data_IF_796305821402
#
_entry.id   IF_796305821402
#
_cell.length_a   1.000
_cell.length_b   1.000
_cell.length_c   1.000
_cell.angle_alpha   90.00
_cell.angle_beta   90.00
_cell.angle_gamma   90.00
#
_symmetry.space_group_name_H-M   'P 1'
#
loop_
_entity.id
_entity.type
_entity.pdbx_description
1 polymer ?
#
# COMPACT_ATOMS: atom_id res chain seq x y z
N UNK A 1 24.34 -7.91 9.34
CA UNK A 1 23.11 -8.95 8.49
C UNK A 1 22.33 -8.33 7.73
N UNK A 2 21.80 -8.66 6.49
CA UNK A 2 20.79 -7.80 5.86
C UNK A 2 19.64 -8.08 6.49
N UNK A 3 18.60 -7.32 6.26
CA UNK A 3 16.96 -7.06 7.61
C UNK A 3 16.43 -7.98 6.35
N UNK A 4 16.60 -9.43 7.18
CA UNK A 4 15.91 -10.63 6.91
C UNK A 4 14.44 -10.84 7.11
N UNK A 5 14.16 -9.95 8.17
CA UNK A 5 12.57 -9.44 8.45
C UNK A 5 11.80 -8.22 7.83
N UNK A 6 12.75 -7.74 6.94
CA UNK A 6 12.44 -6.36 5.99
C UNK A 6 12.28 -7.13 4.80
N UNK A 7 13.45 -8.41 4.39
CA UNK A 7 12.99 -9.08 3.19
C UNK A 7 11.83 -9.47 3.05
N UNK A 8 11.48 -10.41 4.16
CA UNK A 8 10.20 -11.49 4.79
C UNK A 8 8.92 -9.93 4.21
N UNK A 9 8.38 -9.41 4.68
CA UNK A 9 7.79 -8.41 4.74
C UNK A 9 7.34 -7.41 3.57
N UNK A 10 8.66 -7.07 2.90
CA UNK A 10 8.28 -6.91 1.29
C UNK A 10 7.70 -8.36 0.14
N UNK A 11 8.75 -9.36 0.65
CA UNK A 11 8.14 -10.39 -0.07
C UNK A 11 6.80 -10.71 0.01
N UNK A 12 6.35 -10.77 1.39
CA UNK A 12 4.53 -11.37 1.97
C UNK A 12 4.08 -10.40 0.83
N UNK A 13 3.81 -9.45 1.25
CA UNK A 13 3.18 -7.72 0.51
C UNK A 13 3.25 -8.15 -0.98
N UNK A 14 4.45 -8.36 -1.73
CA UNK A 14 4.74 -8.16 -2.98
C UNK A 14 3.88 -9.56 -3.73
N UNK A 15 4.12 -11.23 -2.91
CA UNK A 15 3.35 -12.34 -3.02
C UNK A 15 2.01 -11.97 -2.66
N UNK A 16 1.35 -11.18 -1.80
CA UNK A 16 -0.09 -11.23 -1.95
C UNK A 16 -0.86 -9.98 -2.79
N UNK A 17 0.21 -9.16 -3.31
CA UNK A 17 -0.22 -8.45 -4.70
C UNK A 17 -0.89 -9.10 -5.67
N UNK A 18 0.38 -10.14 -6.23
CA UNK A 18 0.24 -11.03 -7.07
C UNK A 18 -0.89 -11.72 -7.00
N UNK A 19 -1.04 -12.58 -5.90
CA UNK A 19 -2.25 -13.43 -5.65
C UNK A 19 -3.56 -12.40 -5.83
N UNK A 20 -3.72 -11.47 -5.12
CA UNK A 20 -4.76 -11.02 -5.47
C UNK A 20 -5.00 -10.08 -6.81
N UNK A 21 -3.97 -9.60 -7.96
CA UNK A 21 -4.04 -9.55 -9.14
C UNK A 21 -4.36 -11.00 -9.88
N UNK A 22 -3.81 -12.11 -9.26
CA UNK A 22 -4.16 -13.36 -10.49
C UNK A 22 -5.64 -13.73 -9.89
N UNK A 23 -6.11 -13.90 -8.79
CA UNK A 23 -7.35 -14.18 -8.46
C UNK A 23 -8.05 -12.94 -9.07
N UNK A 24 -8.06 -12.06 -9.23
CA UNK A 24 -9.06 -10.73 -10.12
C UNK A 24 -9.28 -11.53 -11.60
N UNK A 25 -7.85 -12.05 -12.06
CA UNK A 25 -7.69 -12.14 -13.55
C UNK A 25 -8.87 -13.93 -13.54
N UNK A 26 -8.34 -14.33 -12.77
CA UNK A 26 -8.89 -16.00 -12.58
C UNK A 26 -10.61 -15.76 -12.45
N UNK A 27 -10.94 -14.94 -11.94
CA UNK A 27 -12.67 -13.80 -11.40
C UNK A 27 -13.34 -13.54 -12.43
N UNK A 28 -12.25 -13.62 -13.72
CA UNK A 28 -12.51 -12.50 -15.29
C UNK A 28 -12.52 -10.91 -14.80
N UNK A 29 -12.17 -10.94 -13.86
CA UNK A 29 -12.55 -9.24 -13.28
C UNK A 29 -11.27 -8.18 -14.13
N UNK A 30 -11.02 -8.58 -14.87
CA UNK A 30 -9.32 -7.88 -15.56
C UNK A 30 -9.49 -6.42 -15.87
N UNK A 31 -10.36 -5.84 -15.61
CA UNK A 31 -9.98 -4.45 -15.70
C UNK A 31 -10.10 -4.08 -14.15
N UNK A 32 -10.24 -4.66 -13.31
CA UNK A 32 -10.39 -4.33 -11.63
C UNK A 32 -8.58 -4.99 -11.59
N UNK A 33 -8.35 -6.30 -12.16
CA UNK A 33 -6.99 -6.41 -11.61
C UNK A 33 -5.88 -5.73 -12.71
N UNK A 34 -6.52 -4.97 -13.29
CA UNK A 34 -5.31 -3.86 -14.08
C UNK A 34 -5.31 -2.52 -13.04
N UNK A 35 -6.70 -2.25 -12.88
CA UNK A 35 -6.64 -0.72 -11.96
C UNK A 35 -5.35 -1.95 -10.84
N UNK A 36 -5.46 -2.39 -9.70
CA UNK A 36 -4.61 -2.66 -8.89
C UNK A 36 -3.49 -2.69 -9.31
N UNK A 37 -3.36 -3.46 -10.22
CA UNK A 37 -1.80 -3.30 -11.20
C UNK A 37 -0.75 -1.95 -10.98
N UNK A 38 -1.86 -1.11 -11.54
CA UNK A 38 -1.79 0.16 -12.02
C UNK A 38 -1.94 1.05 -10.46
N UNK A 39 -2.38 1.01 -9.61
CA UNK A 39 -2.51 1.40 -8.14
C UNK A 39 -1.46 1.05 -7.62
N UNK A 40 -0.71 0.01 -7.06
CA UNK A 40 0.25 -0.43 -6.86
C UNK A 40 1.46 -0.27 -7.67
N UNK A 41 1.71 -0.17 -8.96
CA UNK A 41 3.14 0.40 -10.26
C UNK A 41 3.03 1.90 -9.50
N UNK A 42 2.32 2.87 -9.92
CA UNK A 42 2.03 3.97 -9.61
C UNK A 42 2.41 4.84 -9.04
N UNK A 43 2.25 3.92 -7.36
CA UNK A 43 2.24 4.19 -5.96
C UNK A 43 4.03 3.79 -5.47
N UNK A 44 4.16 2.70 -5.87
CA UNK A 44 6.09 2.60 -6.07
C UNK A 44 6.22 3.59 -7.10
N UNK A 45 6.54 4.04 -8.09
CA UNK A 45 6.89 5.48 -8.45
C UNK A 45 7.08 6.60 -7.86
N UNK A 46 6.07 6.56 -7.36
CA UNK A 46 5.25 8.28 -6.42
C UNK A 46 6.65 7.69 -5.24
N UNK A 47 6.47 6.87 -4.48
CA UNK A 47 7.66 6.76 -3.14
C UNK A 47 8.78 6.66 -3.53
N UNK A 48 9.37 6.55 -4.71
CA UNK A 48 10.75 6.25 -5.31
C UNK A 48 11.11 7.26 -6.00
N UNK A 49 9.79 8.10 -6.47
CA UNK A 49 9.95 9.82 -6.98
C UNK A 49 10.89 10.80 -5.55
N UNK A 50 9.31 10.54 -4.78
CA UNK A 50 10.10 11.68 -3.26
C UNK A 50 10.95 11.05 -2.64
N UNK A 51 11.68 9.81 -2.60
CA UNK A 51 12.68 9.36 -1.63
C UNK A 51 14.07 10.15 -2.29
N UNK A 52 13.76 9.78 -3.35
CA UNK A 52 15.21 10.72 -4.27
C UNK A 52 15.00 11.97 -4.62
N UNK A 53 14.08 12.88 -4.37
CA UNK A 53 13.94 14.38 -4.35
C UNK A 53 14.30 14.94 -2.47
N UNK A 54 13.76 14.30 -1.56
CA UNK A 54 13.93 14.57 -0.39
C UNK A 54 15.32 14.34 0.17
N UNK A 55 16.23 12.96 -0.39
CA UNK A 55 17.36 12.27 -0.21
C UNK A 55 18.11 12.86 1.15
N UNK A 56 16.59 12.14 2.46
CA UNK A 56 17.11 12.98 3.81
C UNK A 56 17.98 11.65 4.26
N UNK A 57 18.88 11.79 4.78
CA UNK A 57 20.05 10.68 5.77
C UNK A 57 19.50 10.04 6.75
N UNK A 58 19.55 9.17 7.18
CA UNK A 58 19.05 7.61 8.36
C UNK A 58 19.39 8.17 9.59
N UNK A 59 18.56 7.91 10.32
CA UNK A 59 19.36 7.85 11.84
C UNK A 59 20.49 7.45 12.52
N UNK A 60 21.12 7.76 12.08
CA UNK A 60 22.68 7.49 12.89
C UNK A 60 22.76 6.95 14.56
N UNK A 61 21.94 6.10 14.92
CA UNK A 61 21.23 5.70 16.33
C UNK A 61 22.62 4.17 16.24
N UNK A 62 23.62 4.20 17.38
CA UNK A 62 24.03 3.26 18.05
C UNK A 62 23.55 2.51 18.40
N UNK A 63 23.24 1.23 17.51
CA UNK A 63 22.85 0.22 17.99
C UNK A 63 21.56 -0.30 17.13
N UNK A 64 21.99 0.17 15.18
CA UNK A 64 20.81 -0.28 14.47
C UNK A 64 20.49 -1.65 14.27
N UNK A 65 19.53 -2.19 14.69
CA UNK A 65 19.61 -3.87 14.46
C UNK A 65 20.04 -4.35 13.24
N UNK A 66 19.61 -3.48 11.67
CA UNK A 66 19.87 -3.93 10.67
C UNK A 66 20.15 -2.43 9.85
N UNK A 67 21.42 -2.99 9.04
CA UNK A 67 21.55 -2.08 7.77
C UNK A 67 20.71 -2.11 6.72
N UNK A 68 20.12 -0.90 6.37
CA UNK A 68 19.42 -0.26 4.76
C UNK A 68 19.70 0.84 4.21
N UNK A 69 19.69 0.54 2.77
CA UNK A 69 20.78 1.08 1.90
C UNK A 69 19.97 2.54 1.44
N UNK A 70 19.82 3.67 0.99
CA UNK A 70 19.61 4.85 0.32
C UNK A 70 18.70 5.50 1.75
N UNK A 71 17.65 6.73 0.80
CA UNK A 71 17.62 7.29 1.86
C UNK A 71 16.19 7.12 2.66
N UNK A 72 16.50 7.70 3.85
CA UNK A 72 15.01 7.63 5.08
C UNK A 72 13.84 8.21 4.70
N UNK A 73 13.31 8.86 3.92
CA UNK A 73 12.56 9.62 3.47
C UNK A 73 11.62 9.41 2.62
N UNK A 74 10.71 8.87 2.06
CA UNK A 74 9.43 8.54 3.42
C UNK A 74 9.89 6.80 3.26
N UNK A 75 9.28 6.13 4.54
CA UNK A 75 9.67 4.47 4.97
C UNK A 75 8.98 4.00 3.55
N UNK A 76 9.75 3.52 2.75
CA UNK A 76 9.24 2.13 2.05
C UNK A 76 8.09 1.24 2.33
N UNK A 77 9.14 0.78 3.77
CA UNK A 77 7.99 -0.12 4.48
C UNK A 77 6.63 0.11 4.00
N UNK A 78 6.73 1.46 4.92
CA UNK A 78 5.59 1.94 5.71
C UNK A 78 4.26 2.41 4.55
N UNK A 79 5.28 2.92 3.31
CA UNK A 79 4.21 3.34 2.00
C UNK A 79 3.35 2.20 1.29
N UNK A 80 4.51 1.42 1.29
CA UNK A 80 3.64 -0.07 0.48
C UNK A 80 2.91 -0.70 1.35
N UNK A 81 3.01 -0.78 2.56
CA UNK A 81 2.34 -2.00 3.03
C UNK A 81 1.26 -1.17 3.66
N UNK A 82 0.92 0.16 3.62
CA UNK A 82 -0.84 0.78 3.46
C UNK A 82 -0.99 0.85 2.09
N UNK A 83 -0.26 1.09 0.88
CA UNK A 83 -0.72 1.09 -0.65
C UNK A 83 -1.24 0.07 -0.79
N UNK A 84 -0.41 -1.34 -0.40
CA UNK A 84 -0.90 -2.53 -1.19
C UNK A 84 -2.11 -2.88 -0.42
N UNK A 85 -1.82 -2.88 1.20
CA UNK A 85 -3.02 -3.72 1.53
C UNK A 85 -4.24 -3.07 1.70
N UNK A 86 -4.74 -1.56 1.31
CA UNK A 86 -5.93 -0.99 0.99
C UNK A 86 -6.09 -1.29 0.08
N UNK A 87 -5.36 -0.67 -0.78
CA UNK A 87 -5.43 -1.24 -2.70
C UNK A 87 -6.32 -2.54 -2.85
N UNK A 88 -5.76 -3.58 -2.26
CA UNK A 88 -6.37 -4.88 -1.52
C UNK A 88 -7.73 -4.69 -1.65
N UNK A 89 -7.91 -4.15 -0.18
CA UNK A 89 -8.71 -5.07 0.52
C UNK A 89 -10.02 -3.88 -0.34
N UNK A 90 -9.45 -2.78 -1.12
CA UNK A 90 -10.54 -1.85 -1.67
C UNK A 90 -11.19 -2.61 -3.28
N UNK A 91 -10.15 -3.38 -3.76
CA UNK A 91 -10.31 -4.04 -4.75
C UNK A 91 -11.39 -5.19 -4.89
N UNK A 92 -11.09 -5.84 -3.38
CA UNK A 92 -12.04 -7.28 -2.66
C UNK A 92 -13.61 -7.04 -2.48
N UNK A 93 -13.62 -5.66 -1.50
CA UNK A 93 -14.83 -4.98 -1.19
C UNK A 93 -16.33 -4.99 -1.74
N UNK A 94 -16.15 -4.99 -3.04
CA UNK A 94 -17.16 -4.79 -3.74
C UNK A 94 -17.64 -6.81 -3.97
N UNK A 95 -17.29 -7.59 -3.99
CA UNK A 95 -17.42 -9.23 -3.99
C UNK A 95 -18.02 -9.29 -2.29
N UNK A 96 -17.85 -8.73 -1.34
CA UNK A 96 -18.75 -9.13 0.23
C UNK A 96 -20.21 -8.05 -0.04
N UNK A 97 -21.06 -8.56 0.66
CA UNK A 97 -21.95 -8.35 0.72
C UNK A 97 -22.42 -7.69 2.16
N UNK A 98 -21.96 -7.72 3.05
CA UNK A 98 -22.18 -7.73 4.47
C UNK A 98 -21.30 -6.14 4.56
N UNK A 99 -22.16 -5.08 4.53
CA UNK A 99 -22.17 -3.98 5.13
C UNK A 99 -20.52 -4.12 6.57
N UNK A 100 -20.93 -4.79 7.51
CA UNK A 100 -20.31 -4.78 8.51
C UNK A 100 -18.85 -5.20 8.17
N UNK A 101 -18.81 -6.54 7.47
CA UNK A 101 -17.59 -7.05 6.85
C UNK A 101 -16.51 -6.04 6.25
N UNK A 102 -17.48 -5.44 5.19
CA UNK A 102 -16.23 -4.73 4.34
C UNK A 102 -16.02 -3.63 5.32
N UNK A 103 -16.42 -2.99 6.79
CA UNK A 103 -15.66 -1.63 7.33
C UNK A 103 -14.87 -2.59 8.24
N UNK A 104 -15.05 -4.02 8.67
CA UNK A 104 -14.28 -4.97 9.74
C UNK A 104 -13.17 -5.07 8.64
N UNK A 105 -13.50 -5.37 7.37
CA UNK A 105 -11.83 -6.08 6.33
C UNK A 105 -11.08 -4.41 5.99
N UNK A 106 -11.39 -3.06 6.08
CA UNK A 106 -10.97 -1.95 5.52
C UNK A 106 -10.07 -1.55 6.83
N UNK A 107 -10.63 -1.48 8.23
CA UNK A 107 -10.06 -1.39 9.98
C UNK A 107 -9.13 -2.24 9.53
N UNK A 108 -9.31 -4.02 9.53
CA UNK A 108 -7.98 -4.39 10.08
C UNK A 108 -6.81 -3.86 8.66
N UNK A 109 -7.30 -3.71 7.16
CA UNK A 109 -5.66 -3.84 6.58
C UNK A 109 -5.06 -2.05 7.21
N UNK A 110 -6.25 -1.11 7.98
CA UNK A 110 -5.26 -0.28 8.50
C UNK A 110 -4.41 -0.40 9.42
N UNK A 111 -4.85 -1.35 10.66
CA UNK A 111 -4.42 -1.61 11.53
C UNK A 111 -3.22 -2.41 11.25
N UNK A 112 -3.15 -3.34 10.70
CA UNK A 112 -2.35 -4.43 10.22
C UNK A 112 -1.05 -3.65 9.53
N UNK A 113 -1.57 -2.92 8.12
CA UNK A 113 -0.40 -1.65 8.06
C UNK A 113 0.53 -0.52 8.59
N UNK A 114 -0.55 -0.50 9.68
CA UNK A 114 0.04 0.95 10.66
C UNK A 114 0.92 -0.22 11.50
N UNK A 115 0.64 -1.18 12.09
CA UNK A 115 1.46 -2.12 12.82
C UNK A 115 2.74 -1.96 12.38
N UNK A 116 2.99 -2.68 10.62
CA UNK A 116 4.10 -2.83 10.12
C UNK A 116 4.72 -1.63 10.03
N UNK A 117 3.98 -0.62 9.50
CA UNK A 117 4.85 0.92 9.93
C UNK A 117 5.65 1.18 11.16
N UNK A 118 5.12 0.88 12.31
CA UNK A 118 5.58 0.67 13.22
C UNK A 118 6.65 0.07 14.18
N UNK A 119 6.65 -1.08 12.93
CA UNK A 119 7.41 -2.25 13.69
C UNK A 119 8.90 -1.48 13.01
N UNK A 120 9.16 -0.47 11.88
CA UNK A 120 10.35 0.21 11.42
C UNK A 120 11.13 1.06 12.87
N UNK A 121 10.38 2.13 13.44
CA UNK A 121 10.02 2.49 14.44
C UNK A 121 11.25 2.03 15.37
N UNK A 122 10.29 0.50 15.53
CA UNK A 122 11.33 -0.10 16.83
C UNK A 122 12.11 -0.68 16.39
N UNK A 123 12.44 -0.86 15.00
CA UNK A 123 14.15 -1.22 14.72
C UNK A 123 15.36 0.03 14.78
N UNK A 124 14.73 1.19 15.11
CA UNK A 124 15.76 2.29 15.02
C UNK A 124 16.12 2.61 13.78
N UNK A 125 15.57 1.70 12.63
CA UNK A 125 16.28 2.01 11.21
C UNK A 125 15.57 3.72 10.65
N UNK A 126 14.21 3.84 11.02
CA UNK A 126 13.27 4.81 10.16
C UNK A 126 13.43 5.93 11.56
N UNK A 127 13.31 7.52 10.85
CA UNK A 127 12.38 8.28 12.21
C UNK A 127 10.99 7.99 12.31
N UNK A 128 10.29 8.32 13.32
CA UNK A 128 8.76 8.48 13.44
C UNK A 128 8.39 9.18 12.29
N UNK A 129 8.89 10.16 11.72
CA UNK A 129 8.06 11.17 10.87
C UNK A 129 8.57 10.38 9.55
N UNK A 130 9.55 9.73 9.33
CA UNK A 130 9.53 8.82 7.71
C UNK A 130 8.49 8.32 7.87
N UNK A 131 8.00 7.14 9.24
CA UNK A 131 7.10 6.11 9.12
C UNK A 131 5.75 7.01 8.77
N UNK A 132 5.26 7.97 9.67
CA UNK A 132 4.12 8.43 9.53
C UNK A 132 3.63 8.81 7.82
N UNK A 133 4.94 9.47 7.42
CA UNK A 133 4.64 9.98 6.24
C UNK A 133 4.55 8.96 5.18
N UNK A 134 5.35 7.88 5.17
CA UNK A 134 5.11 6.97 4.48
C UNK A 134 3.91 6.15 4.50
N UNK A 135 3.29 5.90 5.66
CA UNK A 135 2.03 5.34 6.17
C UNK A 135 1.00 6.09 5.65
N UNK A 136 0.45 7.30 5.77
CA UNK A 136 -0.12 8.61 5.58
C UNK A 136 0.12 8.54 3.98
N UNK A 137 1.35 9.00 2.98
CA UNK A 137 1.34 8.71 1.64
C UNK A 137 0.66 7.42 1.09
N UNK A 138 0.85 6.39 1.39
CA UNK A 138 0.56 4.93 0.88
C UNK A 138 -0.69 4.85 0.98
N UNK A 139 -1.58 5.36 2.23
CA UNK A 139 -3.09 5.74 2.62
C UNK A 139 -3.36 6.26 1.48
N UNK A 140 -2.86 7.59 1.16
CA UNK A 140 -3.94 9.02 0.23
C UNK A 140 -3.54 8.49 -0.91
N UNK A 141 -2.34 7.82 -1.03
CA UNK A 141 -1.93 7.16 -3.11
C UNK A 141 -3.22 6.14 -3.04
N UNK A 142 -3.53 5.15 -1.61
CA UNK A 142 -4.62 3.87 -2.30
C UNK A 142 -5.66 4.60 -2.77
N UNK A 143 -6.37 5.65 -1.92
CA UNK A 143 -7.84 6.28 -1.61
C UNK A 143 -7.73 6.93 -3.03
N UNK A 144 -7.18 7.73 -3.24
CA UNK A 144 -7.03 8.75 -4.30
C UNK A 144 -7.13 8.11 -5.63
N UNK A 145 -6.36 7.07 -5.54
CA UNK A 145 -5.99 6.33 -7.01
C UNK A 145 -7.04 5.46 -7.34
N UNK A 146 -7.65 4.71 -6.05
CA UNK A 146 -9.27 4.10 -6.00
C UNK A 146 -10.21 4.85 -6.56
N UNK A 147 -10.59 6.03 -6.17
CA UNK A 147 -11.14 7.15 -6.46
C UNK A 147 -11.49 7.68 -7.83
N UNK A 148 -10.05 8.14 -8.35
CA UNK A 148 -10.08 8.15 -9.23
C UNK A 148 -10.24 7.09 -10.22
N UNK A 149 -10.27 5.68 -10.28
CA UNK A 149 -10.64 4.99 -11.44
C UNK A 149 -11.81 4.21 -10.90
N UNK A 150 -12.61 5.15 -9.75
CA UNK A 150 -14.14 4.79 -9.84
C UNK A 150 -14.57 5.19 -10.72
N UNK A 151 -14.40 6.71 -10.69
CA UNK A 151 -14.93 7.96 -11.13
C UNK A 151 -14.80 8.06 -12.82
N UNK A 152 -13.98 7.34 -12.88
CA UNK A 152 -13.05 6.98 -14.57
C UNK A 152 -14.30 5.88 -15.33
N UNK A 153 -14.93 5.34 -14.42
CA UNK A 153 -15.60 4.31 -14.89
C UNK A 153 -16.42 4.50 -16.09
N UNK A 154 -16.78 3.90 -17.24
CA UNK A 154 -18.03 4.01 -17.97
C UNK A 154 -19.35 4.79 -17.16
N UNK A 155 -19.98 5.39 -17.01
CA UNK A 155 -21.37 6.27 -16.60
C UNK A 155 -22.35 5.37 -17.53
N UNK A 156 -22.44 4.07 -16.82
CA UNK A 156 -23.81 2.96 -17.61
C UNK A 156 -25.22 4.67 -17.30
N UNK A 157 -25.26 5.28 -18.46
CA UNK A 157 -26.44 6.35 -18.36
C UNK A 157 -26.99 5.10 -18.08
N UNK A 158 -28.14 5.39 -16.96
CA UNK A 158 -29.45 4.98 -16.39
C UNK A 158 -29.98 5.59 -17.31
N UNK A 159 -30.56 5.23 -18.67
CA UNK A 159 -31.88 5.88 -19.74
C UNK A 159 -32.94 5.36 -18.44
N UNK A 160 -33.63 6.47 -18.26
CA UNK A 160 -35.17 6.78 -17.80
C UNK A 160 -35.82 6.37 -19.01
N UNK A 161 -36.53 5.26 -18.52
CA UNK A 161 -37.60 4.62 -18.91
C UNK A 161 -39.21 5.41 -18.15
N UNK A 162 -39.78 6.32 -18.96
CA UNK A 162 -41.01 6.70 -17.99
C UNK A 162 -41.41 5.87 -18.56
#
# INVERSE_FOLDING_TARGET
MRDITAMGGVALRNIAALIGITALVLLHQKRQAAILAMIILSGWLAETAVKYSVERARPDILGQLTHAGGPSFPSGHSFNAALVALALTLAFTPFVNTPILRKFLVCTAVALSFLVAFSRVWLGVHYVSDVMAGWLGGTAWALCSAQFFATSGPHTATETCE
#
